data_IF_972287441683
#
_entry.id   IF_972287441683
#
_cell.length_a   1.000
_cell.length_b   1.000
_cell.length_c   1.000
_cell.angle_alpha   90.00
_cell.angle_beta   90.00
_cell.angle_gamma   90.00
#
_symmetry.space_group_name_H-M   'P 1'
#
loop_
_entity.id
_entity.type
_entity.pdbx_description
1 polymer ?
#
# COMPACT_ATOMS: atom_id res chain seq x y z
N UNK A 1 19.03 -5.87 4.99
CA UNK A 1 17.69 -5.33 4.59
C UNK A 1 16.50 -5.26 5.47
N UNK A 2 17.02 -4.38 6.87
CA UNK A 2 15.57 -4.21 7.91
C UNK A 2 15.54 -2.94 8.11
N UNK A 3 14.16 -2.60 7.88
CA UNK A 3 13.25 -1.76 8.19
C UNK A 3 13.49 -0.66 7.08
N UNK A 4 12.86 0.06 6.60
CA UNK A 4 12.11 1.37 6.01
C UNK A 4 13.38 2.23 5.02
N UNK A 5 12.96 2.42 3.75
CA UNK A 5 13.95 3.55 2.69
C UNK A 5 13.44 5.02 3.26
N UNK A 6 14.18 5.56 4.00
CA UNK A 6 13.61 7.12 3.94
C UNK A 6 13.49 7.68 2.55
N UNK A 7 12.46 8.68 2.30
CA UNK A 7 12.05 9.58 1.69
C UNK A 7 13.47 10.27 1.26
N UNK A 8 14.24 10.16 0.38
CA UNK A 8 15.27 10.86 -0.27
C UNK A 8 14.95 11.97 -0.88
N UNK A 9 13.68 12.43 -1.15
CA UNK A 9 13.39 14.16 -1.98
C UNK A 9 13.41 14.82 -0.96
N UNK A 10 13.11 16.55 -1.47
CA UNK A 10 13.03 17.48 -0.67
C UNK A 10 11.93 17.29 0.63
N UNK A 11 12.11 18.33 1.71
CA UNK A 11 11.21 18.50 2.39
C UNK A 11 10.13 18.82 2.15
N UNK A 12 9.55 19.74 1.28
CA UNK A 12 8.45 20.02 0.77
C UNK A 12 7.68 19.22 0.09
N UNK A 13 8.11 18.28 -0.66
CA UNK A 13 7.64 17.01 -1.52
C UNK A 13 7.45 16.22 -0.42
N UNK A 14 8.05 15.73 0.83
CA UNK A 14 8.58 14.98 1.91
C UNK A 14 6.80 14.92 2.43
N UNK A 15 6.01 15.69 2.64
CA UNK A 15 4.34 15.50 3.18
C UNK A 15 3.28 14.77 2.17
N UNK A 16 3.28 15.71 0.97
CA UNK A 16 2.62 15.11 0.09
C UNK A 16 2.81 13.47 -0.31
N UNK A 17 4.35 12.84 -0.13
CA UNK A 17 4.90 11.51 -0.54
C UNK A 17 3.97 10.66 0.71
N UNK A 18 3.98 11.35 1.76
CA UNK A 18 3.49 10.53 3.43
C UNK A 18 2.03 10.22 3.38
N UNK A 19 1.62 11.63 2.87
CA UNK A 19 -0.14 11.24 3.01
C UNK A 19 0.01 10.56 2.06
N UNK A 20 0.48 10.45 0.76
CA UNK A 20 0.19 9.63 0.00
C UNK A 20 0.77 7.91 -0.21
N UNK A 21 1.26 7.83 0.84
CA UNK A 21 1.61 6.66 1.09
C UNK A 21 0.66 6.08 2.51
N UNK A 22 0.58 6.93 3.64
CA UNK A 22 -0.67 6.68 4.04
C UNK A 22 -1.32 5.91 3.92
N UNK A 23 -2.26 6.58 2.42
CA UNK A 23 -3.45 6.82 1.71
C UNK A 23 -3.02 4.99 1.37
N UNK A 24 -2.25 4.89 0.50
CA UNK A 24 -1.66 3.54 -0.06
C UNK A 24 -2.17 1.90 0.81
N UNK A 25 -1.04 2.96 2.22
CA UNK A 25 -1.61 1.80 2.98
C UNK A 25 -2.84 0.95 3.44
N UNK A 26 -3.81 2.56 3.74
CA UNK A 26 -5.25 1.91 4.04
C UNK A 26 -5.67 0.98 2.67
N UNK A 27 -5.57 1.95 1.53
CA UNK A 27 -6.33 0.57 0.78
C UNK A 27 -5.89 -0.35 0.34
N UNK A 28 -4.55 -0.81 0.72
CA UNK A 28 -3.97 -1.37 0.81
C UNK A 28 -4.30 -2.81 1.74
N UNK A 29 -4.33 -2.61 3.14
CA UNK A 29 -4.89 -3.29 4.05
C UNK A 29 -6.29 -3.89 3.93
N UNK A 30 -7.57 -2.53 3.23
CA UNK A 30 -8.88 -2.87 3.00
C UNK A 30 -8.87 -3.79 2.21
N UNK A 31 -7.87 -3.61 0.99
CA UNK A 31 -7.59 -4.68 -0.29
C UNK A 31 -7.41 -6.39 0.20
N UNK A 32 -6.42 -6.83 1.65
CA UNK A 32 -5.96 -7.11 2.16
C UNK A 32 -6.95 -8.02 2.33
N UNK A 33 -7.92 -7.41 3.74
CA UNK A 33 -9.30 -7.83 4.06
C UNK A 33 -10.26 -8.30 3.37
N UNK A 34 -10.77 -7.92 2.42
CA UNK A 34 -10.85 -8.06 1.15
C UNK A 34 -10.94 -9.89 0.43
N UNK A 35 -9.58 -9.73 -0.16
CA UNK A 35 -9.07 -11.09 -0.15
C UNK A 35 -9.15 -11.69 0.60
N UNK A 36 -8.88 -11.94 1.75
CA UNK A 36 -9.12 -12.97 3.45
C UNK A 36 -10.53 -13.22 3.04
N UNK A 37 -11.50 -12.40 3.15
CA UNK A 37 -12.98 -12.70 2.78
C UNK A 37 -13.03 -13.52 1.67
N UNK A 38 -12.82 -13.45 0.09
CA UNK A 38 -12.70 -14.15 -1.03
C UNK A 38 -12.25 -15.01 -1.02
N UNK A 39 -11.53 -15.17 -0.44
CA UNK A 39 -10.45 -16.59 0.28
C UNK A 39 -11.59 -17.72 0.91
N UNK A 40 -11.90 -17.38 1.78
CA UNK A 40 -12.71 -17.60 2.66
C UNK A 40 -14.30 -18.17 2.13
N UNK A 41 -15.14 -17.35 1.98
CA UNK A 41 -16.15 -17.46 1.36
C UNK A 41 -15.95 -18.49 -0.01
N UNK A 42 -15.06 -18.66 -0.94
CA UNK A 42 -14.53 -19.33 -2.10
C UNK A 42 -14.36 -21.20 -1.51
N UNK A 43 -13.33 -21.03 0.23
CA UNK A 43 -13.52 -22.26 0.71
C UNK A 43 -14.52 -22.83 1.38
N UNK A 44 -15.80 -21.94 1.91
CA UNK A 44 -16.78 -22.26 2.34
C UNK A 44 -17.47 -22.54 1.31
N UNK A 45 -18.00 -22.52 0.22
CA UNK A 45 -18.97 -22.47 -0.87
C UNK A 45 -20.19 -21.67 -0.72
N UNK A 46 -19.73 -20.44 -0.18
CA UNK A 46 -20.38 -19.35 0.08
C UNK A 46 -20.66 -18.57 -1.67
N UNK A 47 -20.83 -18.88 -3.09
CA UNK A 47 -20.85 -18.51 -3.96
C UNK A 47 -21.82 -17.12 -3.88
N UNK A 48 -22.67 -17.55 -3.15
CA UNK A 48 -24.09 -16.25 -3.32
C UNK A 48 -22.99 -14.61 -2.99
N UNK A 49 -22.47 -15.09 -1.75
CA UNK A 49 -21.14 -13.95 -1.40
C UNK A 49 -20.36 -13.44 -2.18
N UNK A 50 -19.38 -14.58 -2.41
CA UNK A 50 -18.47 -14.24 -3.09
C UNK A 50 -18.49 -13.55 -4.66
N UNK A 51 -19.22 -14.14 -5.05
CA UNK A 51 -20.03 -13.17 -6.38
C UNK A 51 -20.37 -11.83 -6.66
N UNK A 52 -20.68 -11.32 -5.32
CA UNK A 52 -21.45 -10.32 -4.73
C UNK A 52 -20.34 -8.86 -4.55
N UNK A 53 -19.60 -9.70 -3.68
CA UNK A 53 -17.63 -8.97 -3.12
C UNK A 53 -17.01 -8.86 -4.22
N UNK A 54 -16.88 -10.53 -5.23
CA UNK A 54 -15.51 -10.28 -5.46
C UNK A 54 -15.03 -8.99 -6.72
N UNK A 55 -16.35 -8.30 -7.42
CA UNK A 55 -16.13 -7.29 -8.29
C UNK A 55 -15.82 -6.33 -7.25
N UNK A 56 -16.07 -5.77 -6.09
CA UNK A 56 -15.56 -4.43 -5.52
C UNK A 56 -14.01 -5.03 -5.22
N UNK A 57 -13.77 -6.16 -4.21
CA UNK A 57 -12.83 -6.55 -3.94
C UNK A 57 -11.45 -6.69 -5.43
N UNK A 58 -12.15 -6.98 -6.54
CA UNK A 58 -11.05 -6.63 -7.56
C UNK A 58 -11.08 -5.11 -8.35
N UNK A 59 -11.86 -4.41 -7.97
CA UNK A 59 -11.88 -2.83 -8.01
C UNK A 59 -10.65 -2.09 -7.17
N UNK A 60 -10.60 -2.70 -6.14
CA UNK A 60 -9.80 -1.78 -4.74
C UNK A 60 -8.48 -2.76 -4.90
N UNK A 61 -8.41 -4.03 -5.37
CA UNK A 61 -7.39 -4.52 -5.54
C UNK A 61 -6.42 -4.05 -6.73
N UNK A 62 -6.90 -4.09 -7.44
CA UNK A 62 -5.90 -3.26 -8.91
C UNK A 62 -6.18 -1.81 -9.05
N UNK A 63 -6.73 -1.32 -7.89
CA UNK A 63 -6.44 0.27 -7.32
C UNK A 63 -5.27 0.41 -6.59
N UNK A 64 -4.55 -0.66 -5.86
CA UNK A 64 -3.79 -0.74 -4.87
C UNK A 64 -2.85 -0.73 -5.56
N UNK A 65 -2.97 -1.83 -6.95
CA UNK A 65 -1.73 -2.64 -7.40
C UNK A 65 -1.20 -1.12 -8.13
N UNK A 66 -1.88 0.05 -9.04
CA UNK A 66 -1.53 1.17 -9.31
C UNK A 66 -0.53 2.19 -8.76
N UNK A 67 -1.53 2.38 -7.00
CA UNK A 67 -1.09 2.96 -6.38
C UNK A 67 0.17 2.42 -5.90
N UNK A 68 0.50 1.26 -5.44
CA UNK A 68 1.90 0.85 -4.92
C UNK A 68 2.53 1.21 -6.13
N UNK A 69 2.70 0.53 -7.47
CA UNK A 69 3.79 1.07 -8.39
C UNK A 69 4.03 2.64 -8.34
N UNK A 70 3.10 3.32 -8.10
CA UNK A 70 3.41 5.01 -8.34
C UNK A 70 4.30 5.15 -6.73
N UNK A 71 3.77 4.45 -5.67
CA UNK A 71 5.06 4.28 -4.56
C UNK A 71 6.17 3.97 -4.68
N UNK A 72 6.44 2.91 -5.34
CA UNK A 72 7.97 2.15 -5.62
C UNK A 72 8.62 3.55 -6.89
N UNK A 73 7.93 3.88 -7.52
CA UNK A 73 8.73 5.11 -8.42
C UNK A 73 8.94 6.18 -7.68
N UNK A 74 7.87 6.74 -6.88
CA UNK A 74 7.87 7.61 -6.61
C UNK A 74 9.41 7.53 -5.32
N UNK A 75 9.81 6.44 -4.36
CA UNK A 75 10.77 6.00 -3.63
C UNK A 75 12.16 5.66 -4.17
N UNK A 76 11.71 4.80 -4.94
CA UNK A 76 13.10 4.24 -5.68
C UNK A 76 13.80 4.57 -6.90
N UNK A 77 12.60 5.28 -7.80
CA UNK A 77 13.62 5.62 -8.91
C UNK A 77 13.60 7.38 -9.26
N UNK A 78 12.29 8.29 -8.59
CA UNK A 78 12.07 9.61 -8.27
C UNK A 78 13.10 10.45 -7.47
N UNK A 79 12.96 9.74 -6.14
CA UNK A 79 13.88 9.90 -4.98
C UNK A 79 15.06 9.17 -3.98
N UNK A 80 15.61 8.30 -4.81
CA UNK A 80 16.62 7.21 -4.19
C UNK A 80 16.65 7.68 -3.16
N UNK A 81 16.30 7.17 -1.35
CA UNK A 81 17.04 7.38 -0.22
C UNK A 81 18.42 6.71 -0.28
N UNK A 82 19.23 7.70 0.20
CA UNK A 82 20.57 7.23 0.37
C UNK A 82 19.91 6.48 1.79
N UNK A 83 20.92 5.47 2.44
CA UNK A 83 21.11 4.20 3.30
C UNK A 83 19.66 4.10 4.00
N UNK A 84 19.26 2.94 4.25
CA UNK A 84 18.19 1.91 5.19
C UNK A 84 18.43 2.64 6.18
N UNK A 85 16.59 3.66 7.08
CA UNK A 85 16.93 3.74 8.47
C UNK A 85 15.98 3.11 8.93
N UNK A 86 15.87 3.79 10.27
CA UNK A 86 14.97 2.84 11.37
C UNK A 86 13.26 3.48 10.76
N UNK A 87 12.22 2.29 11.09
CA UNK A 87 11.00 2.78 10.96
C UNK A 87 10.42 3.77 11.42
N UNK A 88 10.64 4.44 12.92
CA UNK A 88 10.08 5.14 13.53
C UNK A 88 10.78 6.93 13.12
N UNK A 89 12.25 7.00 12.80
CA UNK A 89 12.68 8.18 11.97
C UNK A 89 12.11 8.30 10.76
N UNK A 90 11.57 7.15 9.94
CA UNK A 90 10.91 7.33 8.52
C UNK A 90 9.50 7.31 8.59
N UNK A 91 8.85 7.08 9.19
CA UNK A 91 7.34 7.45 9.34
C UNK A 91 7.22 8.88 10.24
N UNK A 92 8.02 9.10 11.52
CA UNK A 92 7.69 9.97 11.97
C UNK A 92 8.66 11.25 12.31
N UNK A 93 9.66 10.98 11.36
CA UNK A 93 10.94 12.42 11.39
C UNK A 93 12.02 12.55 12.49
N UNK A 94 11.61 11.19 13.61
CA UNK A 94 12.77 11.72 14.79
C UNK A 94 13.75 11.25 14.34
#
# INVERSE_FOLDING_TARGET
FIGNTAFGGPDSVKVYYTIFLVFHITLATVGAVLGLIQIFTGLKDRYSVHRKIGPVASVIWFFTAITGVAVYILLYVLYPGGETTSLIKATFGL
#
